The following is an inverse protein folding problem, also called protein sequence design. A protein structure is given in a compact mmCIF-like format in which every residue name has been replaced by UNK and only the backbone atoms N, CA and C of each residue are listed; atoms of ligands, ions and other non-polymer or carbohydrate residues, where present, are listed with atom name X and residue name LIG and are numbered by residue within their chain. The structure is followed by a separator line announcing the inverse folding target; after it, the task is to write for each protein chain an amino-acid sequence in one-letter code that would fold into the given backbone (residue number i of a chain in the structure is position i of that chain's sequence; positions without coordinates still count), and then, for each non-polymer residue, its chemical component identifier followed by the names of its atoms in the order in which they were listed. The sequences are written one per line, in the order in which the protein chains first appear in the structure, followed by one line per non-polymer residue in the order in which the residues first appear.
data_IF_672375054393
#
_entry.id   IF_672375054393
#
_cell.length_a   1.000
_cell.length_b   1.000
_cell.length_c   1.000
_cell.angle_alpha   90.00
_cell.angle_beta   90.00
_cell.angle_gamma   90.00
#
_symmetry.space_group_name_H-M   'P 1'
#
loop_
_entity.id
_entity.type
_entity.pdbx_description
1 polymer ?
#
# COMPACT_ATOMS: atom_id res chain seq x y z
N UNK A 1 3.88 -43.81 14.83
CA UNK A 1 5.89 -43.26 15.02
C UNK A 1 5.59 -42.67 13.51
N UNK A 2 5.22 -40.98 14.26
CA UNK A 2 5.75 -39.92 13.10
C UNK A 2 6.79 -39.50 12.96
N UNK A 3 7.42 -39.35 11.69
CA UNK A 3 8.71 -38.42 11.46
C UNK A 3 8.09 -37.26 11.36
N UNK A 4 8.10 -35.93 11.54
CA UNK A 4 8.06 -34.66 11.29
C UNK A 4 9.06 -34.49 10.30
N UNK A 5 9.30 -34.32 9.05
CA UNK A 5 9.96 -33.06 8.73
C UNK A 5 9.43 -32.19 8.56
N UNK A 6 10.84 -31.09 8.91
CA UNK A 6 10.54 -29.24 9.02
C UNK A 6 9.97 -29.28 7.60
N UNK A 7 9.28 -28.25 7.23
CA UNK A 7 9.05 -27.47 5.84
C UNK A 7 10.40 -26.59 5.96
N UNK A 8 10.76 -26.40 4.96
CA UNK A 8 12.10 -25.99 4.40
C UNK A 8 11.10 -24.20 3.76
N UNK A 9 11.60 -23.32 5.10
CA UNK A 9 10.91 -22.15 4.67
C UNK A 9 11.37 -21.57 3.02
N UNK A 10 10.44 -20.80 2.34
CA UNK A 10 11.05 -20.37 0.99
C UNK A 10 12.22 -19.38 0.98
N UNK A 11 12.93 -19.78 0.41
CA UNK A 11 14.33 -19.51 0.22
C UNK A 11 14.19 -17.68 -1.08
N UNK A 12 13.56 -16.82 -0.75
CA UNK A 12 13.55 -15.47 -1.74
C UNK A 12 14.20 -14.21 -0.96
N UNK A 13 14.09 -13.96 -0.10
CA UNK A 13 14.91 -13.08 0.18
C UNK A 13 16.35 -12.02 0.26
N UNK A 14 16.52 -11.69 -0.84
CA UNK A 14 17.51 -10.90 -1.47
C UNK A 14 17.44 -9.47 -0.81
N UNK A 15 18.41 -9.65 0.08
CA UNK A 15 18.67 -7.83 0.73
C UNK A 15 19.86 -7.28 -0.40
N UNK A 16 20.32 -6.13 0.66
CA UNK A 16 21.15 -5.29 0.12
C UNK A 16 22.63 -6.26 0.28
N UNK A 17 22.92 -6.75 1.37
CA UNK A 17 23.78 -8.02 1.23
C UNK A 17 24.49 -8.86 0.07
N UNK A 18 23.04 -9.29 -0.77
CA UNK A 18 23.58 -9.74 -2.26
C UNK A 18 23.63 -9.38 -3.36
N UNK A 19 23.26 -7.66 -3.27
CA UNK A 19 23.94 -6.82 -4.15
C UNK A 19 25.47 -6.23 -3.96
N UNK A 20 25.35 -5.92 -2.68
CA UNK A 20 26.87 -5.74 -2.39
C UNK A 20 28.01 -7.02 -2.46
N UNK A 21 27.02 -7.99 -2.50
CA UNK A 21 28.23 -9.75 -2.82
C UNK A 21 28.38 -9.45 -3.91
N UNK A 22 27.13 -9.21 -4.93
CA UNK A 22 27.32 -9.16 -6.72
C UNK A 22 28.40 -8.06 -7.26
N UNK A 23 28.33 -7.07 -6.15
CA UNK A 23 29.61 -6.00 -7.01
C UNK A 23 30.99 -6.40 -6.58
N UNK A 24 31.16 -6.71 -5.37
CA UNK A 24 32.46 -7.11 -4.90
C UNK A 24 32.74 -8.51 -5.75
N UNK A 25 32.30 -8.98 -6.40
CA UNK A 25 32.41 -10.28 -7.24
C UNK A 25 33.13 -9.20 -8.87
N UNK A 26 34.41 -8.90 -8.77
CA UNK A 26 34.68 -8.47 -9.78
C UNK A 26 34.47 -8.75 -11.50
N UNK A 27 34.47 -10.23 -11.38
CA UNK A 27 34.62 -11.46 -12.65
C UNK A 27 33.39 -12.29 -12.90
N UNK A 28 32.29 -12.16 -12.80
CA UNK A 28 31.06 -12.82 -13.64
C UNK A 28 30.68 -11.60 -14.70
N UNK A 29 30.45 -12.10 -15.91
CA UNK A 29 29.62 -12.07 -16.95
C UNK A 29 28.43 -12.44 -16.69
N UNK A 30 28.04 -12.98 -15.85
CA UNK A 30 26.30 -13.64 -15.93
C UNK A 30 25.97 -14.10 -14.96
N UNK A 31 25.51 -13.04 -13.98
CA UNK A 31 24.39 -13.78 -12.88
C UNK A 31 23.59 -13.38 -12.69
N UNK A 32 22.04 -14.01 -13.89
CA UNK A 32 21.16 -13.62 -13.47
C UNK A 32 19.77 -14.35 -13.08
N UNK A 33 18.90 -13.88 -12.01
CA UNK A 33 17.66 -14.48 -11.68
C UNK A 33 16.04 -14.13 -12.83
N UNK A 34 16.56 -13.17 -13.90
CA UNK A 34 16.36 -12.98 -15.28
C UNK A 34 16.91 -12.01 -15.78
N UNK A 35 17.20 -11.83 -17.45
CA UNK A 35 17.43 -11.01 -17.94
C UNK A 35 16.90 -9.67 -18.47
N UNK A 36 17.35 -8.76 -17.68
CA UNK A 36 17.72 -7.11 -18.35
C UNK A 36 18.63 -6.11 -18.26
N UNK A 37 19.67 -6.60 -19.03
CA UNK A 37 21.05 -5.65 -18.94
C UNK A 37 20.98 -4.49 -18.53
N UNK A 38 20.09 -4.10 -18.01
CA UNK A 38 19.93 -2.53 -17.75
C UNK A 38 19.68 -2.33 -15.89
N UNK A 39 19.18 -3.72 -15.22
CA UNK A 39 18.16 -3.48 -13.67
C UNK A 39 18.90 -4.83 -12.96
N UNK A 40 18.90 -4.30 -11.62
CA UNK A 40 19.97 -5.25 -10.98
C UNK A 40 19.20 -5.09 -9.68
N UNK A 41 18.25 -5.92 -9.52
CA UNK A 41 17.60 -6.59 -8.26
C UNK A 41 16.86 -4.87 -7.97
N UNK A 42 16.29 -4.03 -8.50
CA UNK A 42 15.82 -2.63 -8.58
C UNK A 42 16.79 -1.74 -8.64
N UNK A 43 17.74 -1.90 -8.77
CA UNK A 43 19.13 -0.39 -8.55
C UNK A 43 19.29 -0.53 -10.03
N UNK A 44 19.29 0.96 -10.68
CA UNK A 44 19.95 1.36 -11.93
C UNK A 44 21.44 1.75 -11.49
N UNK A 45 22.56 1.41 -12.21
CA UNK A 45 23.20 2.05 -12.45
C UNK A 45 23.83 3.45 -12.83
N UNK A 46 24.00 4.36 -11.65
CA UNK A 46 24.18 5.76 -12.68
C UNK A 46 25.46 6.16 -12.01
N UNK A 47 26.04 6.81 -13.61
CA UNK A 47 27.05 7.55 -13.67
C UNK A 47 27.11 8.25 -12.81
N UNK A 48 28.49 8.52 -12.30
CA UNK A 48 28.85 9.21 -10.94
C UNK A 48 28.66 10.73 -11.20
N UNK A 49 27.72 11.48 -11.17
CA UNK A 49 27.89 12.93 -11.58
C UNK A 49 29.12 13.93 -10.63
N UNK A 50 29.81 15.25 -11.79
CA UNK A 50 31.00 15.14 -11.50
C UNK A 50 30.98 16.25 -9.90
N UNK A 51 32.04 16.45 -9.28
CA UNK A 51 31.78 16.88 -7.23
C UNK A 51 31.30 17.97 -7.77
N UNK A 52 29.82 18.48 -7.08
CA UNK A 52 29.28 19.47 -7.05
C UNK A 52 30.22 20.40 -6.37
N UNK A 53 30.41 21.66 -6.41
CA UNK A 53 31.58 22.92 -5.55
C UNK A 53 30.48 22.77 -4.48
N UNK A 54 31.30 22.96 -3.32
CA UNK A 54 30.96 23.17 -2.15
C UNK A 54 30.33 24.61 -1.88
N UNK A 55 29.03 24.37 -1.81
CA UNK A 55 27.85 25.13 -1.45
C UNK A 55 28.28 25.79 0.27
N UNK A 56 29.12 27.30 0.40
CA UNK A 56 28.89 27.23 1.93
C UNK A 56 27.94 28.09 2.50
N UNK A 57 26.95 27.16 3.23
CA UNK A 57 25.48 28.17 3.42
C UNK A 57 25.81 28.74 4.64
N UNK A 58 25.95 30.08 5.03
CA UNK A 58 25.56 30.71 6.11
C UNK A 58 24.29 30.23 6.85
N UNK A 59 25.00 29.75 8.39
CA UNK A 59 23.86 29.58 9.07
C UNK A 59 23.63 30.71 9.71
N UNK A 60 22.83 31.11 9.47
CA UNK A 60 21.68 32.93 10.07
C UNK A 60 20.77 31.78 11.16
N UNK A 61 21.72 31.75 12.60
CA UNK A 61 20.86 31.97 13.60
C UNK A 61 19.76 32.67 13.99
N UNK A 62 18.56 32.88 14.48
CA UNK A 62 17.40 33.30 14.82
C UNK A 62 16.00 32.86 14.63
N UNK A 63 15.93 31.61 15.59
CA UNK A 63 13.99 31.95 15.70
C UNK A 63 13.92 30.96 17.19
N UNK A 64 13.72 31.80 17.86
CA UNK A 64 13.24 31.64 19.52
C UNK A 64 11.92 31.33 19.46
N UNK A 65 11.46 30.18 19.06
CA UNK A 65 9.41 29.99 19.41
C UNK A 65 9.77 30.00 20.87
N UNK A 66 8.84 31.27 21.12
CA UNK A 66 7.95 31.45 22.56
C UNK A 66 7.06 30.65 22.78
N UNK A 67 6.28 30.14 23.46
CA UNK A 67 5.41 29.28 23.70
C UNK A 67 4.54 29.72 24.42
N UNK A 68 3.61 29.64 23.14
CA UNK A 68 2.17 30.37 23.61
C UNK A 68 1.14 29.66 23.87
N UNK A 69 0.69 30.01 25.11
CA UNK A 69 -0.23 29.21 26.26
C UNK A 69 -1.28 28.98 25.28
N UNK A 70 -1.65 28.06 25.27
CA UNK A 70 -3.18 27.41 24.83
C UNK A 70 -4.23 27.43 26.16
N UNK A 71 -5.52 27.98 25.95
CA UNK A 71 -6.39 28.74 27.26
C UNK A 71 -6.84 26.87 27.44
N UNK A 72 -7.45 26.43 28.27
CA UNK A 72 -8.14 25.47 28.76
C UNK A 72 -9.26 25.18 28.57
N UNK A 73 -9.45 24.17 28.03
CA UNK A 73 -11.33 23.86 27.43
C UNK A 73 -11.73 23.36 28.99
N UNK A 74 -13.14 24.21 28.95
CA UNK A 74 -14.19 24.00 29.95
C UNK A 74 -15.37 22.99 28.93
N UNK A 75 -14.82 21.71 29.72
CA UNK A 75 -15.94 20.97 29.19
C UNK A 75 -15.65 19.38 29.12
N UNK A 76 -16.30 18.77 30.61
CA UNK A 76 -16.05 17.81 30.94
C UNK A 76 -16.35 16.57 30.15
N UNK A 77 -15.13 15.94 29.64
CA UNK A 77 -15.23 14.38 29.14
C UNK A 77 -14.80 14.09 29.47
N UNK A 78 -14.93 12.60 29.89
CA UNK A 78 -14.38 11.23 30.87
C UNK A 78 -13.02 10.94 30.99
N UNK A 79 -12.17 11.11 31.81
CA UNK A 79 -10.73 11.45 31.63
C UNK A 79 -10.79 9.88 30.81
N UNK A 80 -10.37 9.58 29.70
CA UNK A 80 -9.04 8.88 29.11
C UNK A 80 -7.79 8.20 29.86
N UNK A 81 -7.84 7.55 30.50
CA UNK A 81 -6.51 7.54 31.47
C UNK A 81 -5.60 6.91 30.24
N UNK A 82 -4.21 7.07 30.00
CA UNK A 82 -3.30 6.52 29.62
C UNK A 82 -2.28 6.78 29.88
N UNK A 83 -2.06 5.57 30.75
CA UNK A 83 -0.77 5.86 32.35
C UNK A 83 0.31 6.16 31.84
N UNK A 84 0.92 6.27 30.28
CA UNK A 84 2.42 6.98 29.93
C UNK A 84 1.59 7.70 28.63
N UNK A 85 1.99 8.86 28.55
CA UNK A 85 2.16 9.11 27.08
C UNK A 85 4.02 8.97 26.68
N UNK A 86 4.09 8.22 25.95
CA UNK A 86 5.92 9.10 24.91
C UNK A 86 6.10 9.64 24.76
N UNK A 87 5.71 11.03 24.98
CA UNK A 87 6.50 12.21 24.44
C UNK A 87 7.60 11.93 24.31
N UNK A 88 8.30 12.85 22.58
CA UNK A 88 9.51 13.27 22.48
C UNK A 88 9.32 14.32 23.09
N UNK A 89 10.24 14.24 24.01
CA UNK A 89 10.33 15.61 25.52
C UNK A 89 11.71 16.31 24.49
N UNK A 90 12.58 16.33 23.55
CA UNK A 90 13.87 16.34 22.63
C UNK A 90 13.97 15.89 21.90
N UNK A 91 13.93 16.96 20.66
CA UNK A 91 14.86 16.56 19.38
C UNK A 91 16.40 16.80 19.40
N UNK A 92 17.39 15.91 19.55
CA UNK A 92 18.52 17.11 19.11
C UNK A 92 19.39 16.36 18.01
N UNK A 93 19.37 17.37 17.58
CA UNK A 93 20.39 17.33 16.16
C UNK A 93 21.96 17.31 16.47
N UNK A 94 22.56 15.74 16.14
CA UNK A 94 23.43 15.39 16.48
C UNK A 94 24.13 16.17 15.35
N UNK A 95 25.25 16.90 15.33
CA UNK A 95 26.43 17.34 14.37
C UNK A 95 26.36 16.29 13.69
N UNK A 96 26.77 16.32 12.52
CA UNK A 96 27.51 15.17 11.43
C UNK A 96 28.87 14.91 12.06
N UNK A 97 29.28 13.79 12.61
CA UNK A 97 30.75 13.88 12.69
C UNK A 97 31.68 14.08 11.64
N UNK A 98 32.30 15.20 11.40
CA UNK A 98 33.06 16.04 10.61
C UNK A 98 33.90 14.85 9.93
N UNK A 99 34.09 13.44 10.32
CA UNK A 99 34.65 12.43 9.76
C UNK A 99 33.64 11.17 9.92
N UNK A 100 33.33 10.72 8.72
CA UNK A 100 32.71 9.39 8.63
C UNK A 100 33.28 8.35 9.53
N UNK A 101 33.31 7.31 10.68
CA UNK A 101 34.44 6.75 10.89
C UNK A 101 34.56 6.16 9.91
N UNK A 102 36.22 5.97 9.77
CA UNK A 102 37.09 5.59 8.76
C UNK A 102 36.55 3.85 8.84
N UNK A 103 35.94 3.65 7.43
CA UNK A 103 35.58 2.17 7.26
C UNK A 103 36.36 1.36 8.06
N UNK A 104 35.82 0.91 9.28
CA UNK A 104 35.77 -0.71 9.80
C UNK A 104 35.72 -1.48 8.81
N UNK A 105 36.29 -2.78 8.47
CA UNK A 105 36.30 -2.95 7.28
C UNK A 105 35.25 -4.05 7.58
N UNK A 106 33.78 -3.49 8.15
CA UNK A 106 31.97 -4.37 7.90
C UNK A 106 32.62 -5.30 6.70
N UNK A 107 32.75 -7.17 7.41
CA UNK A 107 32.68 -7.71 6.91
C UNK A 107 31.22 -7.89 6.70
N UNK A 108 30.89 -8.37 5.16
CA UNK A 108 29.41 -8.37 4.63
C UNK A 108 28.76 -9.27 5.72
N UNK A 109 27.12 -8.99 6.22
CA UNK A 109 26.44 -9.96 6.72
C UNK A 109 26.57 -11.05 6.18
N UNK A 110 26.96 -11.70 7.27
CA UNK A 110 26.44 -13.43 6.87
C UNK A 110 24.69 -13.85 6.80
N UNK A 111 24.23 -14.48 6.07
CA UNK A 111 22.51 -14.71 6.26
C UNK A 111 22.57 -15.22 7.60
N UNK A 112 23.72 -16.11 8.36
CA UNK A 112 23.63 -16.63 9.88
C UNK A 112 23.33 -15.22 10.63
N UNK A 113 24.15 -14.61 10.06
CA UNK A 113 24.02 -13.58 11.06
C UNK A 113 22.55 -12.43 11.06
N UNK A 114 21.93 -12.64 9.93
CA UNK A 114 20.67 -12.02 9.38
C UNK A 114 19.80 -12.60 9.90
N UNK A 115 19.66 -13.60 10.12
CA UNK A 115 18.89 -14.85 10.78
C UNK A 115 18.20 -13.94 12.17
N UNK A 116 16.60 -14.32 12.12
CA UNK A 116 15.87 -14.05 13.44
C UNK A 116 16.94 -14.68 14.96
N UNK A 117 17.17 -13.77 15.67
CA UNK A 117 17.86 -14.58 16.95
C UNK A 117 16.52 -15.53 17.75
N UNK A 118 15.54 -15.19 17.57
CA UNK A 118 14.28 -16.24 18.11
C UNK A 118 13.80 -16.79 17.42
N UNK A 119 13.40 -18.17 17.69
CA UNK A 119 12.86 -19.17 16.81
C UNK A 119 11.50 -18.46 16.65
N UNK A 120 10.79 -17.99 17.69
CA UNK A 120 9.01 -17.81 17.80
C UNK A 120 8.83 -15.99 17.81
N UNK A 121 8.20 -15.83 16.70
CA UNK A 121 7.71 -14.37 16.53
C UNK A 121 7.13 -14.04 17.47
N UNK A 122 8.57 -12.53 17.97
CA UNK A 122 8.13 -11.68 19.01
C UNK A 122 6.97 -10.54 18.88
N UNK A 123 6.56 -10.58 17.33
CA UNK A 123 5.73 -9.52 17.35
C UNK A 123 4.35 -9.68 16.16
N UNK A 124 3.62 -9.61 16.44
CA UNK A 124 2.31 -10.18 15.59
C UNK A 124 1.94 -9.32 14.08
N UNK A 125 1.82 -9.55 12.99
CA UNK A 125 1.26 -8.97 12.04
C UNK A 125 0.21 -8.33 12.29
N UNK A 126 0.36 -6.73 11.93
CA UNK A 126 -0.39 -5.81 11.81
C UNK A 126 -0.82 -5.54 10.95
N UNK A 127 -2.18 -5.17 10.65
CA UNK A 127 -2.89 -5.08 9.09
C UNK A 127 -2.68 -2.89 9.11
N UNK A 128 -2.42 -2.71 7.33
CA UNK A 128 -2.12 -1.29 7.53
C UNK A 128 -3.47 -0.53 7.95
N UNK A 129 -4.60 -1.48 7.06
CA UNK A 129 -5.98 -0.44 8.06
C UNK A 129 -6.77 -1.63 8.60
N UNK A 130 -7.59 -1.35 9.67
CA UNK A 130 -8.20 -2.34 10.54
C UNK A 130 -9.89 -2.60 9.02
N UNK A 131 -10.04 -3.86 9.12
CA UNK A 131 -10.96 -4.72 8.35
C UNK A 131 -12.49 -3.65 8.81
N UNK A 132 -12.74 -3.55 9.84
CA UNK A 132 -14.01 -2.38 10.17
C UNK A 132 -13.79 -0.88 9.68
N UNK A 133 -13.07 -0.50 9.32
CA UNK A 133 -12.47 0.81 8.91
C UNK A 133 -12.62 0.69 6.85
N UNK A 134 -11.82 -0.67 6.87
CA UNK A 134 -12.08 -0.73 5.05
C UNK A 134 -12.85 -1.24 4.52
N UNK A 135 -13.57 -2.38 4.80
CA UNK A 135 -14.63 -2.56 4.28
C UNK A 135 -15.87 -2.18 3.91
N UNK A 136 -16.53 -1.40 4.96
CA UNK A 136 -17.75 -0.76 4.60
C UNK A 136 -17.34 0.84 3.53
N UNK A 137 -15.83 1.06 3.75
CA UNK A 137 -15.47 2.12 2.89
C UNK A 137 -15.54 1.73 1.06
N UNK A 138 -14.97 1.06 1.04
CA UNK A 138 -15.13 0.01 -0.35
C UNK A 138 -16.48 -0.43 -0.29
N UNK A 139 -17.39 -1.74 0.42
CA UNK A 139 -18.83 -1.16 0.36
C UNK A 139 -19.32 -0.30 -0.69
N UNK A 140 -19.48 1.15 -0.08
CA UNK A 140 -19.86 2.41 -0.42
C UNK A 140 -19.68 2.79 -1.95
N UNK A 141 -18.26 2.15 -2.68
CA UNK A 141 -18.21 2.14 -3.86
C UNK A 141 -18.60 1.31 -4.86
N UNK A 142 -18.00 0.00 -4.40
CA UNK A 142 -18.26 -1.63 -4.88
C UNK A 142 -19.54 -1.88 -4.71
N UNK A 143 -20.44 -1.87 -4.53
CA UNK A 143 -22.01 -1.82 -3.68
C UNK A 143 -23.09 -1.63 -5.15
N UNK A 144 -24.08 -2.41 -5.19
CA UNK A 144 -25.18 -2.38 -5.56
C UNK A 144 -25.88 -2.04 -4.52
N UNK A 145 -27.28 -1.26 -4.81
CA UNK A 145 -28.37 -0.91 -4.24
C UNK A 145 -29.82 -1.94 -5.06
N UNK A 146 -30.23 -2.60 -3.93
CA UNK A 146 -31.01 -3.68 -4.34
C UNK A 146 -32.18 -2.91 -3.80
N UNK A 147 -33.32 -3.53 -4.19
CA UNK A 147 -34.49 -2.95 -3.59
C UNK A 147 -34.86 -4.15 -2.22
N UNK A 148 -34.85 -3.61 -1.45
CA UNK A 148 -35.37 -4.54 0.33
C UNK A 148 -36.21 -4.39 0.36
N UNK A 149 -36.90 -5.03 1.87
CA UNK A 149 -38.33 -4.96 2.21
C UNK A 149 -39.13 -3.94 1.97
N UNK A 150 -40.07 -4.05 2.12
CA UNK A 150 -41.26 -3.02 2.15
C UNK A 150 -40.57 -1.86 3.46
N UNK A 151 -40.90 -0.88 2.71
CA UNK A 151 -40.40 0.18 3.69
C UNK A 151 -42.05 1.00 4.66
N UNK A 152 -41.94 0.21 5.82
CA UNK A 152 -43.29 0.29 6.54
C UNK A 152 -43.30 1.35 6.59
N UNK A 153 -42.67 2.34 7.60
CA UNK A 153 -42.17 3.97 8.26
C UNK A 153 -42.93 4.55 7.18
N UNK A 154 -42.15 4.44 5.82
CA UNK A 154 -42.71 5.34 4.71
C UNK A 154 -43.87 5.65 3.90
N UNK A 155 -43.91 3.69 4.15
CA UNK A 155 -45.35 3.67 4.13
C UNK A 155 -46.98 4.17 4.77
N UNK A 156 -46.58 4.08 6.14
CA UNK A 156 -47.20 4.62 7.78
C UNK A 156 -47.81 6.17 7.66
N UNK A 157 -46.40 6.86 6.87
CA UNK A 157 -46.31 8.04 6.84
C UNK A 157 -46.95 8.89 5.79
N UNK A 158 -47.03 8.08 4.51
CA UNK A 158 -48.03 8.40 3.42
C UNK A 158 -49.52 8.55 3.69
N UNK A 159 -49.61 6.47 4.25
CA UNK A 159 -50.95 6.46 4.70
C UNK A 159 -51.23 7.73 5.61
N UNK A 160 -50.64 7.88 6.45
CA UNK A 160 -51.73 9.36 7.18
C UNK A 160 -51.74 10.55 7.32
N UNK A 161 -50.65 10.87 6.00
CA UNK A 161 -50.88 11.88 4.83
C UNK A 161 -51.94 11.75 3.96
N UNK A 162 -52.53 10.46 3.90
CA UNK A 162 -54.12 10.44 2.87
C UNK A 162 -53.63 10.14 0.97
N UNK A 163 -51.97 10.37 1.64
CA UNK A 163 -51.31 10.46 -0.18
C UNK A 163 -51.05 8.45 -0.70
N UNK A 164 -52.24 7.74 -0.81
CA UNK A 164 -51.87 6.03 -1.07
C UNK A 164 -50.69 6.08 -2.08
N UNK A 165 -49.81 5.41 -1.85
CA UNK A 165 -48.83 5.07 -2.96
C UNK A 165 -49.20 4.27 -4.03
N UNK A 166 -49.01 4.63 -5.55
CA UNK A 166 -49.45 3.51 -6.30
C UNK A 166 -48.05 2.21 -6.66
N UNK A 167 -47.15 2.73 -5.86
CA UNK A 167 -46.20 1.74 -5.74
C UNK A 167 -45.48 1.21 -4.28
N UNK A 168 -45.87 0.00 -3.70
CA UNK A 168 -45.27 -0.07 -2.43
C UNK A 168 -43.79 0.50 -2.28
N UNK A 169 -43.50 1.51 -1.16
CA UNK A 169 -42.09 1.76 -0.77
C UNK A 169 -41.22 0.76 -0.57
N UNK A 170 -40.16 0.58 -1.04
CA UNK A 170 -39.08 -0.25 -0.48
C UNK A 170 -37.80 0.06 -0.26
N UNK A 171 -37.33 -0.54 1.20
CA UNK A 171 -36.10 -0.02 1.21
C UNK A 171 -34.93 0.09 0.37
N UNK A 172 -33.96 0.83 0.09
CA UNK A 172 -32.73 0.70 -0.58
C UNK A 172 -31.76 0.08 0.48
N UNK A 173 -31.38 -1.36 0.28
CA UNK A 173 -30.05 -2.00 0.86
C UNK A 173 -29.05 -2.21 0.09
N UNK A 174 -27.96 -1.68 0.33
CA UNK A 174 -26.60 -1.65 0.05
C UNK A 174 -25.67 -2.96 0.25
N UNK A 175 -25.74 -3.41 -0.86
CA UNK A 175 -25.09 -4.75 -0.63
C UNK A 175 -23.81 -4.89 -1.76
N UNK A 176 -22.54 -5.79 -1.66
CA UNK A 176 -21.74 -6.03 -2.37
C UNK A 176 -22.09 -6.02 -3.78
N UNK A 177 -21.76 -6.01 -4.66
CA UNK A 177 -21.87 -5.73 -6.54
C UNK A 177 -21.59 -7.58 -6.32
N UNK A 178 -22.72 -8.38 -7.20
CA UNK A 178 -22.80 -9.63 -7.44
C UNK A 178 -21.38 -10.28 -8.54
N UNK A 179 -21.28 -9.61 -9.17
CA UNK A 179 -19.85 -9.25 -10.25
C UNK A 179 -18.65 -8.54 -9.98
N UNK A 180 -18.29 -8.52 -8.94
CA UNK A 180 -16.78 -7.42 -8.37
C UNK A 180 -15.73 -8.01 -9.18
N UNK A 181 -14.60 -7.30 -9.70
CA UNK A 181 -13.71 -7.43 -10.25
C UNK A 181 -12.94 -6.93 -9.60
N UNK A 182 -11.71 -7.76 -8.97
CA UNK A 182 -10.48 -7.23 -8.35
C UNK A 182 -8.88 -7.20 -8.62
N UNK A 183 -8.74 -6.62 -9.52
CA UNK A 183 -6.51 -6.67 -9.70
C UNK A 183 -6.15 -5.85 -8.63
N UNK A 184 -5.19 -7.23 -7.91
CA UNK A 184 -4.06 -7.26 -7.44
C UNK A 184 -2.92 -7.01 -8.18
N UNK A 185 -2.61 -5.61 -7.74
CA UNK A 185 -0.78 -5.46 -8.43
C UNK A 185 0.34 -6.51 -7.50
N UNK A 186 0.88 -7.50 -7.58
CA UNK A 186 1.77 -8.23 -7.47
C UNK A 186 3.04 -8.12 -8.07
N UNK A 187 3.21 -6.45 -8.47
CA UNK A 187 4.95 -6.48 -8.69
C UNK A 187 5.60 -6.35 -7.83
N UNK A 188 6.54 -6.82 -7.61
CA UNK A 188 7.87 -6.71 -6.96
C UNK A 188 7.72 -5.25 -6.10
N UNK A 189 8.28 -3.81 -6.28
CA UNK A 189 8.00 -2.78 -5.69
C UNK A 189 6.64 -2.88 -4.74
N UNK A 190 5.55 -3.96 -4.96
CA UNK A 190 4.60 -3.65 -3.72
C UNK A 190 4.66 -4.72 -2.74
N UNK A 191 5.95 -5.83 -2.92
CA UNK A 191 6.01 -6.81 -2.16
C UNK A 191 5.90 -6.26 -0.20
N UNK A 192 6.10 -5.03 0.32
CA UNK A 192 5.75 -5.07 1.45
C UNK A 192 4.29 -5.27 2.10
N UNK A 193 3.20 -4.64 0.61
CA UNK A 193 1.76 -5.02 1.00
C UNK A 193 1.19 -6.08 0.22
N UNK A 194 1.44 -7.02 -0.10
CA UNK A 194 1.23 -8.16 -0.60
C UNK A 194 0.56 -8.92 0.18
N UNK A 195 1.09 -9.30 2.19
CA UNK A 195 0.14 -9.94 2.74
C UNK A 195 -1.09 -9.25 3.07
N UNK A 196 -1.28 -7.71 3.30
CA UNK A 196 -2.22 -7.08 3.28
C UNK A 196 -3.18 -7.06 1.96
N UNK A 197 -2.65 -7.72 0.81
CA UNK A 197 -3.75 -7.83 -0.49
C UNK A 197 -4.34 -8.97 -0.49
N UNK A 198 -3.54 -9.92 0.27
CA UNK A 198 -3.83 -11.34 0.61
C UNK A 198 -4.87 -11.91 1.31
N UNK A 199 -4.75 -10.71 2.45
CA UNK A 199 -6.02 -10.66 3.54
C UNK A 199 -7.15 -9.75 3.16
N UNK A 200 -6.68 -8.80 2.10
CA UNK A 200 -7.98 -7.93 1.64
C UNK A 200 -8.91 -8.85 0.70
N UNK A 201 -7.92 -10.17 -0.41
CA UNK A 201 -8.63 -10.87 -1.05
C UNK A 201 -9.57 -11.62 -0.47
N UNK A 202 -8.87 -12.49 0.94
CA UNK A 202 -9.52 -13.48 1.65
C UNK A 202 -10.98 -12.90 2.07
N UNK A 203 -10.94 -11.83 2.71
CA UNK A 203 -12.24 -11.01 3.53
C UNK A 203 -13.28 -10.52 2.15
N UNK A 204 -12.65 -10.13 1.01
CA UNK A 204 -13.58 -10.24 -0.19
C UNK A 204 -14.51 -11.25 -0.62
N UNK A 205 -13.56 -12.57 -0.76
CA UNK A 205 -14.30 -14.09 -0.78
C UNK A 205 -15.58 -14.60 0.21
N UNK A 206 -14.87 -13.80 1.50
CA UNK A 206 -15.71 -14.06 2.85
C UNK A 206 -16.78 -13.08 2.77
N UNK A 207 -17.24 -12.02 1.71
CA UNK A 207 -18.44 -10.79 2.17
C UNK A 207 -19.09 -11.41 0.73
N UNK A 208 -18.64 -11.12 -0.03
CA UNK A 208 -19.07 -11.39 -1.38
C UNK A 208 -19.36 -12.99 -2.08
N UNK A 209 -19.07 -13.81 -0.97
CA UNK A 209 -19.20 -15.23 -1.70
C UNK A 209 -17.85 -15.81 -2.90
N UNK A 210 -17.87 -17.05 -2.84
CA UNK A 210 -16.99 -17.22 -4.07
C UNK A 210 -17.08 -17.16 -5.37
N UNK A 211 -18.57 -16.62 -6.17
CA UNK A 211 -19.07 -16.70 -7.45
C UNK A 211 -19.06 -14.70 -7.23
N UNK A 212 -19.36 -14.05 -6.22
CA UNK A 212 -19.36 -12.72 -6.25
C UNK A 212 -18.45 -11.98 -6.79
N UNK A 213 -17.17 -12.38 -6.50
CA UNK A 213 -15.98 -12.22 -6.83
C UNK A 213 -14.92 -12.66 -7.47
N UNK A 214 -14.69 -12.08 -8.64
CA UNK A 214 -13.01 -12.45 -9.30
C UNK A 214 -11.95 -11.68 -9.19
N UNK A 215 -10.96 -12.47 -8.35
CA UNK A 215 -9.81 -11.82 -8.03
C UNK A 215 -8.55 -12.06 -9.18
N UNK A 216 -7.77 -11.27 -9.24
CA UNK A 216 -6.56 -11.21 -10.70
C UNK A 216 -5.86 -10.76 -10.39
N UNK A 217 -4.59 -11.45 -10.36
CA UNK A 217 -3.36 -11.17 -10.05
C UNK A 217 -2.36 -10.36 -11.52
N UNK A 218 -1.99 -9.29 -11.08
CA UNK A 218 -0.80 -8.81 -12.23
C UNK A 218 0.28 -9.10 -11.85
N UNK A 219 1.57 -9.49 -11.98
CA UNK A 219 2.73 -9.09 -11.41
C UNK A 219 3.54 -8.34 -12.14
N UNK A 220 3.36 -7.68 -13.98
CA UNK A 220 3.76 -7.20 -14.56
C UNK A 220 2.85 -6.10 -14.96
N UNK A 221 1.77 -5.85 -14.01
CA UNK A 221 1.05 -4.66 -14.57
C UNK A 221 -0.09 -5.29 -16.13
N UNK A 222 -0.91 -4.27 -16.18
CA UNK A 222 -2.04 -4.20 -17.38
C UNK A 222 -1.09 -3.77 -18.89
N UNK A 223 -1.71 -3.83 -20.18
CA UNK A 223 -2.35 -5.15 -20.10
C UNK A 223 -1.56 -6.63 -20.28
N UNK A 224 -1.12 -7.07 -18.95
CA UNK A 224 -0.34 -8.65 -18.93
C UNK A 224 -1.23 -9.57 -18.99
N UNK A 225 -0.68 -10.78 -18.96
CA UNK A 225 -1.12 -11.92 -18.32
C UNK A 225 -1.95 -11.82 -17.09
N UNK A 226 -3.06 -12.03 -16.44
CA UNK A 226 -3.38 -12.49 -14.81
C UNK A 226 -3.10 -13.82 -14.60
N UNK A 227 -3.83 -13.96 -13.45
CA UNK A 227 -3.75 -15.25 -12.87
C UNK A 227 -5.12 -15.03 -11.75
N UNK A 228 -5.94 -16.25 -11.76
CA UNK A 228 -6.62 -16.69 -10.44
C UNK A 228 -6.18 -16.52 -8.78
N UNK A 229 -6.44 -15.81 -8.02
CA UNK A 229 -5.72 -15.56 -6.65
C UNK A 229 -6.10 -17.29 -5.95
N UNK A 230 -7.00 -17.94 -7.03
CA UNK A 230 -7.28 -18.63 -5.72
C UNK A 230 -6.29 -20.45 -6.35
N UNK A 231 -6.75 -20.00 -7.38
CA UNK A 231 -5.37 -20.90 -8.48
C UNK A 231 -4.15 -20.86 -7.64
N UNK A 232 -3.81 -19.44 -7.47
CA UNK A 232 -2.57 -19.41 -7.00
C UNK A 232 -2.30 -19.88 -5.70
N UNK A 233 -3.37 -19.80 -4.73
CA UNK A 233 -3.49 -20.66 -3.50
C UNK A 233 -3.30 -22.41 -3.57
N UNK A 234 -3.26 -22.67 -4.50
CA UNK A 234 -3.04 -24.17 -4.38
C UNK A 234 -1.32 -24.49 -4.53
N UNK A 235 -0.64 -24.97 -3.66
CA UNK A 235 0.92 -25.38 -3.77
C UNK A 235 1.47 -26.39 -4.57
N UNK A 236 0.59 -27.03 -5.40
CA UNK A 236 0.36 -28.21 -5.92
C UNK A 236 0.44 -27.80 -7.45
N UNK A 237 0.05 -26.84 -7.92
CA UNK A 237 -0.68 -26.73 -9.63
C UNK A 237 0.41 -25.15 -9.79
N UNK A 238 0.60 -24.65 -10.73
CA UNK A 238 1.11 -23.72 -11.06
C UNK A 238 -0.45 -23.09 -11.91
N UNK A 239 -0.29 -21.46 -11.41
CA UNK A 239 -1.67 -21.07 -11.81
C UNK A 239 -1.64 -20.60 -13.44
N UNK A 240 -3.11 -20.90 -14.27
CA UNK A 240 -3.12 -20.76 -15.65
C UNK A 240 -2.97 -19.47 -15.74
N UNK A 241 -1.87 -18.78 -16.72
CA UNK A 241 -2.13 -17.33 -17.10
C UNK A 241 -3.34 -17.39 -18.50
N UNK A 242 -3.71 -15.97 -17.71
CA UNK A 242 -5.40 -15.76 -18.58
C UNK A 242 -5.05 -14.47 -19.21
N UNK A 243 -5.62 -14.20 -20.40
CA UNK A 243 -5.46 -13.10 -21.28
C UNK A 243 -6.92 -12.16 -20.22
N UNK A 244 -6.66 -10.54 -20.62
CA UNK A 244 -7.62 -10.04 -19.69
C UNK A 244 -9.07 -9.69 -20.63
N UNK A 245 -10.04 -10.04 -20.23
CA UNK A 245 -11.37 -10.08 -20.74
C UNK A 245 -12.14 -9.41 -19.66
N UNK A 246 -12.46 -8.39 -20.64
CA UNK A 246 -13.56 -7.33 -20.42
C UNK A 246 -15.02 -7.60 -19.46
N UNK A 247 -15.15 -7.64 -18.56
CA UNK A 247 -16.59 -7.58 -17.74
C UNK A 247 -17.57 -6.92 -18.15
N UNK A 248 -18.91 -7.39 -17.86
CA UNK A 248 -19.77 -6.76 -18.30
C UNK A 248 -20.35 -5.37 -18.30
N UNK A 249 -20.75 -4.22 -18.55
CA UNK A 249 -21.38 -2.95 -18.35
C UNK A 249 -21.54 -2.74 -16.87
N UNK A 250 -20.98 -1.36 -16.09
CA UNK A 250 -21.66 -1.42 -15.07
C UNK A 250 -20.53 -2.13 -13.87
N UNK A 251 -19.85 -3.42 -13.84
CA UNK A 251 -19.00 -4.03 -13.11
C UNK A 251 -17.94 -2.79 -12.29
N UNK A 252 -18.27 -3.01 -11.07
CA UNK A 252 -16.89 -2.43 -10.55
C UNK A 252 -15.93 -3.16 -10.33
N UNK A 253 -14.85 -2.42 -10.71
CA UNK A 253 -13.75 -2.78 -10.81
C UNK A 253 -13.17 -1.97 -9.73
N UNK A 254 -12.19 -3.12 -8.72
CA UNK A 254 -11.23 -2.67 -7.98
C UNK A 254 -9.94 -2.85 -7.97
N UNK A 255 -9.17 -1.66 -8.43
CA UNK A 255 -7.58 -1.87 -8.30
C UNK A 255 -6.61 -1.81 -7.25
N UNK A 256 -5.96 -3.07 -6.75
CA UNK A 256 -5.18 -2.68 -5.71
C UNK A 256 -3.61 -2.88 -6.41
N UNK A 257 -3.44 -1.66 -5.51
CA UNK A 257 -1.79 -1.47 -6.12
C UNK A 257 -1.39 0.24 -6.34
N UNK A 258 0.19 0.43 -6.83
CA UNK A 258 0.23 1.74 -7.10
C UNK A 258 0.12 2.45 -8.17
N UNK A 259 -0.67 1.87 -8.90
CA UNK A 259 -0.73 2.24 -10.64
C UNK A 259 0.01 3.00 -11.62
N UNK A 260 1.17 1.72 -11.04
CA UNK A 260 2.86 2.65 -11.14
C UNK A 260 3.41 3.69 -10.86
N UNK A 261 2.33 4.92 -10.13
CA UNK A 261 3.00 6.00 -9.43
C UNK A 261 4.10 6.14 -8.57
N UNK A 262 4.58 4.80 -7.98
CA UNK A 262 6.18 4.44 -7.37
C UNK A 262 7.21 4.71 -7.95
N UNK A 263 6.97 4.44 -9.32
CA UNK A 263 7.55 4.75 -10.41
C UNK A 263 8.08 6.07 -11.25
N UNK A 264 7.22 6.89 -10.62
CA UNK A 264 6.38 8.17 -11.02
C UNK A 264 5.66 8.10 -11.97
N UNK A 265 4.89 9.18 -11.89
CA UNK A 265 3.69 9.71 -13.14
C UNK A 265 3.96 9.64 -14.46
N UNK A 266 5.16 10.05 -14.79
CA UNK A 266 6.00 9.81 -16.06
C UNK A 266 6.31 8.32 -16.66
N UNK A 267 6.04 7.63 -15.70
CA UNK A 267 6.65 6.40 -16.05
C UNK A 267 6.01 5.79 -17.03
N UNK A 268 6.69 4.43 -17.61
CA UNK A 268 5.69 3.92 -18.87
C UNK A 268 4.56 2.89 -18.10
N UNK A 269 4.85 2.62 -16.96
CA UNK A 269 4.17 1.74 -16.27
C UNK A 269 2.78 2.63 -16.02
N UNK A 270 3.10 3.71 -15.22
CA UNK A 270 2.04 4.92 -14.93
C UNK A 270 1.67 4.64 -16.29
N UNK A 271 2.02 5.23 -17.56
CA UNK A 271 1.22 5.12 -18.66
C UNK A 271 0.16 4.46 -19.09
N UNK A 272 0.60 2.89 -18.81
CA UNK A 272 -0.25 1.52 -19.10
C UNK A 272 -0.93 1.42 -18.08
N UNK A 273 -1.16 1.52 -17.23
CA UNK A 273 -2.56 2.26 -15.93
C UNK A 273 -3.28 2.66 -16.36
N UNK A 274 -2.77 3.74 -16.88
CA UNK A 274 -3.46 4.90 -17.34
C UNK A 274 -4.38 4.61 -18.30
N UNK A 275 -3.86 4.47 -19.07
CA UNK A 275 -4.64 3.32 -20.53
C UNK A 275 -5.43 2.71 -20.41
N UNK A 276 -5.01 1.55 -19.82
CA UNK A 276 -6.03 0.38 -19.10
C UNK A 276 -7.45 1.47 -18.22
N UNK A 277 -6.63 1.83 -17.59
CA UNK A 277 -7.98 2.29 -16.49
C UNK A 277 -9.00 3.48 -17.75
N UNK A 278 -8.35 4.01 -18.52
CA UNK A 278 -9.23 4.94 -19.63
C UNK A 278 -10.24 3.67 -20.68
N UNK A 279 -9.33 2.71 -20.61
CA UNK A 279 -10.09 1.35 -21.55
C UNK A 279 -11.42 0.77 -20.72
N UNK A 280 -11.59 0.52 -19.31
CA UNK A 280 -12.18 0.16 -18.03
C UNK A 280 -13.31 1.21 -18.07
N UNK A 281 -13.29 2.51 -18.82
CA UNK A 281 -13.90 3.65 -18.24
C UNK A 281 -15.16 3.19 -19.67
N UNK A 282 -14.42 3.41 -20.68
CA UNK A 282 -14.52 3.29 -21.94
C UNK A 282 -15.56 2.21 -22.30
N UNK A 283 -15.29 0.65 -21.69
CA UNK A 283 -16.68 -0.13 -21.39
C UNK A 283 -17.58 0.20 -20.94
N UNK A 284 -17.50 1.48 -19.72
CA UNK A 284 -19.14 1.84 -19.05
C UNK A 284 -18.69 1.02 -17.25
N UNK A 285 -17.50 0.86 -17.51
CA UNK A 285 -16.88 -0.22 -16.28
C UNK A 285 -16.87 1.36 -15.17
N UNK A 286 -16.86 0.45 -14.04
CA UNK A 286 -17.20 1.70 -12.27
C UNK A 286 -15.25 1.02 -11.64
N UNK A 287 -14.31 1.77 -12.47
CA UNK A 287 -13.22 1.44 -11.80
C UNK A 287 -12.77 2.31 -10.40
N UNK A 288 -12.31 1.96 -9.06
CA UNK A 288 -12.03 2.28 -7.93
C UNK A 288 -10.66 1.85 -7.90
N UNK A 289 -9.41 3.16 -7.02
CA UNK A 289 -8.36 2.19 -6.88
C UNK A 289 -8.28 2.31 -5.53
N UNK A 290 -7.31 1.55 -4.86
CA UNK A 290 -6.67 1.69 -3.35
C UNK A 290 -5.50 1.45 -3.36
N UNK A 291 -4.45 2.58 -3.24
CA UNK A 291 -3.19 2.92 -3.11
C UNK A 291 -2.50 2.90 -2.28
N UNK A 292 -1.40 1.99 -2.18
CA UNK A 292 -0.52 2.62 -0.86
C UNK A 292 0.14 3.62 -1.03
N UNK A 293 0.06 4.73 -0.98
CA UNK A 293 0.69 6.33 -1.19
C UNK A 293 0.31 7.22 -0.36
N UNK A 294 1.49 8.08 -0.22
CA UNK A 294 1.00 9.20 0.60
C UNK A 294 0.07 10.19 -0.34
N UNK A 295 -0.87 11.34 0.32
CA UNK A 295 -1.33 12.57 -0.02
C UNK A 295 -0.19 13.42 -1.51
N UNK A 296 0.67 13.34 -1.04
CA UNK A 296 1.56 14.39 -1.96
C UNK A 296 1.99 13.59 -3.22
N UNK A 297 2.14 12.25 -3.19
CA UNK A 297 2.33 11.38 -4.17
C UNK A 297 1.25 10.91 -5.37
N UNK A 298 0.02 11.48 -4.49
CA UNK A 298 -1.03 11.59 -6.10
C UNK A 298 -0.99 12.16 -7.15
N UNK A 299 -1.47 11.92 -8.05
CA UNK A 299 -1.03 12.57 -9.05
C UNK A 299 -2.61 13.20 -9.60
N UNK A 300 -2.33 14.09 -10.11
CA UNK A 300 -3.71 15.15 -10.42
C UNK A 300 -4.72 14.73 -11.55
N UNK A 301 -4.04 14.02 -12.47
CA UNK A 301 -4.62 13.46 -13.77
C UNK A 301 -4.98 12.14 -13.90
N UNK A 302 -4.58 10.96 -13.07
CA UNK A 302 -5.01 10.13 -12.47
C UNK A 302 -6.74 10.23 -11.29
N UNK A 303 -6.34 11.29 -10.44
CA UNK A 303 -7.47 11.17 -9.76
C UNK A 303 -8.72 12.28 -10.34
N UNK A 304 -8.78 12.83 -11.32
CA UNK A 304 -9.51 13.38 -12.19
C UNK A 304 -10.40 12.53 -12.90
N UNK A 305 -10.09 11.25 -13.06
CA UNK A 305 -10.75 10.24 -13.69
C UNK A 305 -10.68 8.85 -13.02
N UNK A 306 -10.05 8.99 -11.87
CA UNK A 306 -9.90 8.01 -11.08
C UNK A 306 -10.61 8.24 -9.58
N UNK A 307 -11.92 7.85 -8.87
CA UNK A 307 -11.89 7.64 -7.53
C UNK A 307 -10.37 6.92 -6.84
N UNK A 308 -9.92 7.52 -5.85
CA UNK A 308 -8.44 6.79 -5.43
C UNK A 308 -8.72 6.89 -4.18
N UNK A 309 -8.31 5.67 -3.69
CA UNK A 309 -8.55 5.35 -2.23
C UNK A 309 -7.58 5.16 -1.25
N UNK A 310 -6.55 6.12 -0.54
CA UNK A 310 -5.39 6.14 0.09
C UNK A 310 -5.55 4.40 1.16
N UNK A 311 -4.37 4.03 0.90
CA UNK A 311 -4.30 2.70 2.04
C UNK A 311 -3.18 3.23 2.66
N UNK A 312 -3.71 3.98 3.64
CA UNK A 312 -2.62 4.50 4.75
C UNK A 312 -3.81 4.85 5.67
N UNK A 313 -2.67 4.48 7.00
CA UNK A 313 -3.39 4.93 8.29
C UNK A 313 -4.02 6.18 8.30
N UNK A 314 -2.72 7.14 7.61
CA UNK A 314 -4.26 8.52 8.10
C UNK A 314 -5.20 8.67 7.34
N UNK A 315 -5.12 8.18 6.24
CA UNK A 315 -6.45 8.19 4.96
C UNK A 315 -7.79 8.28 5.71
N UNK A 316 -8.72 8.95 5.47
CA UNK A 316 -9.76 9.01 5.77
C UNK A 316 -10.69 7.98 5.01
N UNK A 317 -10.23 7.38 3.83
CA UNK A 317 -11.08 6.20 2.81
C UNK A 317 -12.54 7.01 2.12
N UNK A 318 -12.07 8.15 1.89
CA UNK A 318 -12.64 8.58 0.50
C UNK A 318 -11.82 8.65 -0.74
N UNK A 319 -12.89 9.50 -1.75
CA UNK A 319 -11.71 9.47 -2.96
C UNK A 319 -11.23 10.81 -2.72
N UNK A 320 -9.86 10.78 -2.83
CA UNK A 320 -8.75 12.22 -2.67
C UNK A 320 -8.68 12.82 -4.38
N UNK A 321 -8.44 13.80 -4.84
CA UNK A 321 -8.00 14.59 -5.04
C UNK A 321 -7.11 15.11 -5.34
N UNK A 322 -5.70 14.74 -5.83
CA UNK A 322 -4.09 15.52 -6.04
C UNK A 322 -4.56 16.91 -6.95
N UNK A 323 -3.66 17.72 -6.66
CA UNK A 323 -3.13 19.01 -7.25
C UNK A 323 -2.01 18.84 -7.83
N UNK A 324 -1.69 18.33 -9.15
CA UNK A 324 -0.26 18.58 -9.51
C UNK A 324 0.11 17.38 -9.95
N UNK A 325 1.39 17.30 -10.49
CA UNK A 325 2.30 15.55 -10.57
C UNK A 325 2.65 15.30 -9.37
N UNK A 326 2.20 14.14 -9.06
CA UNK A 326 2.40 13.68 -7.79
C UNK A 326 4.02 13.64 -7.29
N UNK A 327 4.32 14.23 -6.51
CA UNK A 327 5.94 13.94 -5.97
C UNK A 327 6.43 12.26 -5.83
N UNK A 328 7.18 11.68 -6.40
CA UNK A 328 8.05 10.91 -6.24
C UNK A 328 8.45 10.60 -4.94
N UNK A 329 8.79 11.08 -3.83
CA UNK A 329 9.24 10.86 -2.44
C UNK A 329 8.50 11.28 -2.19
N UNK A 330 7.70 10.24 -0.56
CA UNK A 330 7.26 10.70 -0.37
C UNK A 330 7.82 11.93 1.27
N UNK A 331 6.82 12.61 1.69
CA UNK A 331 7.68 13.53 2.99
C UNK A 331 7.60 12.82 3.89
N UNK A 332 8.87 13.09 4.85
CA UNK A 332 9.22 12.46 5.59
C UNK A 332 10.20 10.76 5.09
N UNK A 333 10.39 10.77 4.16
CA UNK A 333 10.84 9.86 3.77
C UNK A 333 12.75 9.52 4.40
N UNK A 334 13.53 10.75 4.56
CA UNK A 334 15.00 10.77 4.88
C UNK A 334 14.55 10.58 6.65
N UNK A 335 13.17 10.84 7.27
CA UNK A 335 13.31 10.40 8.50
C UNK A 335 13.09 9.11 8.90
N UNK A 336 12.15 8.41 7.92
CA UNK A 336 12.00 7.15 7.75
C UNK A 336 13.23 6.85 7.10
N UNK A 337 14.08 6.42 6.68
CA UNK A 337 14.95 5.98 5.95
C UNK A 337 16.11 6.25 7.75
N UNK A 338 16.19 7.20 8.18
CA UNK A 338 17.08 7.44 9.26
C UNK A 338 16.83 7.01 10.60
N UNK A 339 14.98 6.51 11.12
CA UNK A 339 14.76 5.17 12.16
C UNK A 339 15.43 4.00 11.51
N UNK A 340 15.28 3.80 10.00
CA UNK A 340 15.75 2.81 9.64
C UNK A 340 17.09 2.32 9.54
N UNK A 341 17.77 2.82 9.54
CA UNK A 341 19.13 3.01 9.02
C UNK A 341 20.10 2.22 10.27
N UNK A 342 19.80 2.45 11.64
CA UNK A 342 20.51 1.47 12.55
C UNK A 342 19.88 0.23 12.70
N UNK A 343 18.47 -0.50 12.37
CA UNK A 343 18.76 -1.89 12.38
C UNK A 343 19.38 -2.70 11.20
N UNK A 344 19.74 -3.82 11.56
CA UNK A 344 20.31 -4.52 10.48
C UNK A 344 19.57 -5.32 9.56
N UNK A 345 18.42 -5.62 10.22
CA UNK A 345 17.28 -6.30 9.51
C UNK A 345 15.79 -5.25 10.16
N UNK A 346 15.10 -4.91 9.25
CA UNK A 346 13.86 -4.45 9.25
C UNK A 346 12.38 -5.79 9.07
N UNK A 347 12.00 -5.91 9.62
CA UNK A 347 10.71 -6.85 10.08
C UNK A 347 9.35 -6.31 9.29
N UNK A 348 8.62 -6.72 8.76
CA UNK A 348 7.27 -5.69 7.88
C UNK A 348 6.68 -5.39 9.69
N UNK A 349 6.14 -5.80 10.19
CA UNK A 349 5.99 -4.87 12.00
C UNK A 349 6.37 -4.28 12.21
N UNK A 350 8.26 -3.78 12.28
CA UNK A 350 8.48 -2.77 12.31
C UNK A 350 9.02 -1.45 11.37
N UNK A 351 8.57 -2.03 10.32
CA UNK A 351 8.43 -0.95 8.83
C UNK A 351 7.18 -0.31 9.38
N UNK A 352 5.85 -1.15 9.49
CA UNK A 352 4.61 -0.72 9.91
C UNK A 352 4.56 0.63 10.43
N UNK A 353 5.23 -0.12 12.27
CA UNK A 353 4.99 0.77 13.14
C UNK A 353 5.93 2.54 12.82
N UNK A 354 7.35 2.18 11.68
CA UNK A 354 7.56 3.28 11.76
C UNK A 354 6.77 4.18 10.73
N UNK A 355 6.23 3.47 9.54
CA UNK A 355 5.20 4.12 8.94
C UNK A 355 4.11 4.84 9.71
N UNK A 356 3.80 4.48 10.46
CA UNK A 356 2.75 4.88 11.22
C UNK A 356 3.19 6.11 12.40
N UNK A 357 4.27 6.39 12.43
CA UNK A 357 5.01 7.35 13.14
C UNK A 357 5.06 8.86 12.03
N UNK A 358 5.08 7.97 10.96
CA UNK A 358 5.07 9.22 9.84
C UNK A 358 4.15 8.60 8.73
N UNK A 359 3.01 9.11 8.96
CA UNK A 359 2.07 9.20 7.89
C UNK A 359 1.98 8.98 6.55
N UNK A 360 2.76 10.72 6.23
CA UNK A 360 3.27 10.93 4.92
C UNK A 360 3.65 10.27 4.36
N UNK A 361 4.52 8.85 4.58
CA UNK A 361 5.35 7.85 4.10
C UNK A 361 4.76 6.45 4.17
N UNK A 362 3.68 6.33 3.90
CA UNK A 362 3.22 4.76 4.21
C UNK A 362 3.87 3.72 3.65
#
# INVERSE_FOLDING_TARGET
MSREYPARPPHSAVGRADLLRALARRELDALTLDDDSQTWFGYRRQEEPPPLRAFQAVVEDTYRLEAEAVPAPTGRLPPLRMPSVLGIVQRETRPAPETPPSGENFSPLDPTSAAPKSPVRLIAYEVLIPAARLLPALRRWLGADRPGPPDLDRLARRLAEADPPRHLPRQRLSRWHPDLVVVLDFSPRLWPYREDMHRLAERLLQRCGQSGVSLRIVERGPPGAWTDWRDEQNPAREAPARIWAMPPAGTPVLIVGDAGLLLGAGSELAQLWRDFIARLRQARLRPLALVPLGAGQLDADLTRGLPVLRWSPDARLRPERAHGPGQPEPEGLEDLLAMAAIPRRIDPPLLRALCRLHPATP
#
